data_IF_152379751221
#
_entry.id   IF_152379751221
#
_cell.length_a   1.000
_cell.length_b   1.000
_cell.length_c   1.000
_cell.angle_alpha   90.00
_cell.angle_beta   90.00
_cell.angle_gamma   90.00
#
_symmetry.space_group_name_H-M   'P 1'
#
loop_
_entity.id
_entity.type
_entity.pdbx_description
1 polymer ?
#
# COMPACT_ATOMS: atom_id res chain seq x y z
N UNK A 1 24.97 -14.24 21.83
CA UNK A 1 25.53 -14.19 20.55
C UNK A 1 23.93 -14.55 19.48
N UNK A 2 23.64 -13.77 18.51
CA UNK A 2 22.26 -14.19 18.26
C UNK A 2 22.99 -15.01 16.88
N UNK A 3 22.36 -16.31 16.59
CA UNK A 3 22.46 -16.51 15.33
C UNK A 3 22.54 -15.80 13.95
N UNK A 4 24.02 -16.53 13.22
CA UNK A 4 24.43 -15.60 12.11
C UNK A 4 23.18 -16.01 10.94
N UNK A 5 22.21 -16.92 10.94
CA UNK A 5 21.20 -17.10 9.50
C UNK A 5 19.94 -16.54 10.10
N UNK A 6 19.62 -15.85 10.56
CA UNK A 6 18.37 -15.12 11.18
C UNK A 6 18.60 -13.40 10.31
N UNK A 7 17.50 -13.74 8.54
CA UNK A 7 17.52 -12.52 8.30
C UNK A 7 16.92 -11.50 9.66
N UNK A 8 18.08 -10.06 9.23
CA UNK A 8 17.97 -9.03 9.87
C UNK A 8 16.54 -8.03 8.84
N UNK A 9 15.88 -8.13 9.79
CA UNK A 9 14.36 -7.38 9.64
C UNK A 9 14.07 -5.84 10.30
N UNK A 10 14.47 -4.90 9.23
CA UNK A 10 14.01 -3.28 9.20
C UNK A 10 12.47 -3.21 9.55
N UNK A 11 12.07 -2.75 10.57
CA UNK A 11 10.25 -2.33 10.89
C UNK A 11 10.27 -0.94 10.80
N UNK A 12 8.94 -0.74 9.63
CA UNK A 12 8.36 0.32 10.07
C UNK A 12 7.92 1.01 11.15
N UNK A 13 7.80 1.82 11.35
CA UNK A 13 7.14 3.22 11.92
C UNK A 13 5.43 2.92 12.27
N UNK A 14 5.00 2.76 10.90
CA UNK A 14 3.68 2.79 10.32
C UNK A 14 3.01 1.74 11.22
N UNK A 15 1.83 1.78 11.97
CA UNK A 15 1.27 0.66 12.24
C UNK A 15 0.07 0.11 11.53
N UNK A 16 -0.14 -0.89 10.79
CA UNK A 16 -1.42 -1.48 10.32
C UNK A 16 -2.11 -2.35 10.91
N UNK A 17 -3.43 -2.17 10.99
CA UNK A 17 -4.60 -3.57 10.91
C UNK A 17 -4.15 -4.57 9.73
N UNK A 18 -4.12 -5.98 9.90
CA UNK A 18 -3.82 -6.96 8.82
C UNK A 18 -5.30 -7.75 8.99
N UNK A 19 -5.95 -7.84 7.88
CA UNK A 19 -6.74 -9.79 7.67
C UNK A 19 -5.56 -10.07 7.19
N UNK A 20 -5.70 -11.04 8.13
CA UNK A 20 -4.28 -12.33 7.57
C UNK A 20 -4.55 -13.59 7.40
N UNK A 21 -4.71 -14.45 6.63
CA UNK A 21 -4.72 -15.91 6.29
C UNK A 21 -3.63 -16.88 6.78
N UNK A 22 -4.12 -17.30 8.24
CA UNK A 22 -2.64 -18.05 8.95
C UNK A 22 -2.12 -19.04 7.65
N UNK A 23 -2.92 -19.67 7.21
CA UNK A 23 -3.03 -20.98 6.70
C UNK A 23 -1.45 -21.07 4.94
N UNK A 24 -2.29 -19.78 4.74
CA UNK A 24 -1.44 -19.45 3.43
C UNK A 24 0.03 -18.20 3.72
N UNK A 25 -0.36 -17.87 4.99
CA UNK A 25 0.82 -16.56 5.41
C UNK A 25 0.44 -15.53 4.11
N UNK A 26 -1.00 -15.19 3.83
CA UNK A 26 -1.08 -14.44 3.12
C UNK A 26 -1.80 -12.84 3.81
N UNK A 27 -1.47 -11.57 3.67
CA UNK A 27 -2.27 -10.62 3.79
C UNK A 27 -3.39 -9.97 3.01
N UNK A 28 -4.54 -10.40 3.45
CA UNK A 28 -5.79 -9.93 2.68
C UNK A 28 -6.12 -8.91 2.56
N UNK A 29 -6.04 -7.97 3.64
CA UNK A 29 -5.93 -6.62 3.37
C UNK A 29 -5.49 -6.07 4.50
N UNK A 30 -5.01 -4.84 4.41
CA UNK A 30 -4.64 -3.88 5.29
C UNK A 30 -4.77 -2.74 5.48
N UNK A 31 -4.76 -1.95 6.70
CA UNK A 31 -5.16 -0.65 6.93
C UNK A 31 -4.04 0.11 7.84
N UNK A 32 -4.01 1.12 7.07
CA UNK A 32 -2.73 2.05 8.14
C UNK A 32 -3.24 3.18 8.78
N UNK A 33 -3.31 3.06 10.13
CA UNK A 33 -3.94 4.44 10.84
C UNK A 33 -3.51 5.81 10.27
N UNK A 34 -4.75 6.51 10.43
CA UNK A 34 -4.06 8.08 9.82
C UNK A 34 -3.65 8.26 10.75
N UNK A 35 -2.38 9.31 10.36
CA UNK A 35 -1.53 10.09 10.90
C UNK A 35 -2.29 11.07 11.21
N UNK A 36 -3.25 11.32 12.40
CA UNK A 36 -4.01 12.24 12.71
C UNK A 36 -2.84 13.62 13.17
N UNK A 37 -2.21 13.74 13.63
CA UNK A 37 -1.29 14.75 14.23
C UNK A 37 -1.65 16.28 13.17
N UNK A 38 -1.94 15.81 12.06
CA UNK A 38 -2.42 17.29 11.36
C UNK A 38 -3.88 17.75 11.48
N UNK A 39 -4.43 16.81 11.97
CA UNK A 39 -5.71 17.22 12.41
C UNK A 39 -5.99 18.09 13.59
N UNK A 40 -6.80 19.27 13.69
CA UNK A 40 -7.42 19.56 15.05
C UNK A 40 -6.94 19.17 16.24
N UNK A 41 -6.54 19.25 17.36
CA UNK A 41 -6.92 18.08 18.60
C UNK A 41 -8.53 18.05 19.14
N UNK A 42 -9.23 19.13 19.06
CA UNK A 42 -10.43 19.18 19.35
C UNK A 42 -11.34 17.58 18.38
N UNK A 43 -11.10 17.72 17.61
CA UNK A 43 -11.73 16.67 16.89
C UNK A 43 -11.05 15.23 16.44
N UNK A 44 -9.61 15.28 16.65
CA UNK A 44 -8.57 13.91 16.64
C UNK A 44 -9.64 12.81 17.44
N UNK A 45 -9.66 12.72 18.77
CA UNK A 45 -9.50 11.91 19.43
C UNK A 45 -11.23 11.12 18.56
N UNK A 46 -12.25 12.05 18.79
CA UNK A 46 -13.52 11.60 18.12
C UNK A 46 -13.56 10.83 16.81
N UNK A 47 -12.49 11.82 16.08
CA UNK A 47 -12.50 10.67 14.79
C UNK A 47 -11.43 9.94 14.48
N UNK A 48 -10.65 9.29 15.35
CA UNK A 48 -9.81 8.38 15.26
C UNK A 48 -10.35 7.12 15.58
N UNK A 49 -11.36 7.28 16.70
CA UNK A 49 -12.13 5.99 17.63
C UNK A 49 -13.15 6.01 16.40
N UNK A 50 -13.64 6.69 15.77
CA UNK A 50 -14.36 6.16 14.52
C UNK A 50 -14.22 5.95 13.42
N UNK A 51 -13.02 6.35 13.18
CA UNK A 51 -12.00 5.42 11.24
C UNK A 51 -11.75 4.19 12.31
N UNK A 52 -11.14 4.16 13.93
CA UNK A 52 -10.79 2.79 14.26
C UNK A 52 -11.63 1.81 13.77
N UNK A 53 -13.14 1.94 14.21
CA UNK A 53 -14.33 0.77 14.54
C UNK A 53 -14.54 0.65 13.17
N UNK A 54 -14.54 1.65 12.10
CA UNK A 54 -15.26 1.41 11.10
C UNK A 54 -13.89 0.42 9.59
N UNK A 55 -12.79 1.09 10.27
CA UNK A 55 -11.44 0.31 9.75
C UNK A 55 -11.43 -1.35 9.97
N UNK A 56 -11.71 -1.81 11.33
CA UNK A 56 -12.00 -2.90 11.74
C UNK A 56 -13.31 -3.20 11.10
N UNK A 57 -14.60 -3.30 11.27
CA UNK A 57 -15.16 -3.84 10.30
C UNK A 57 -14.90 -3.88 8.60
N UNK A 58 -14.14 -3.19 8.14
CA UNK A 58 -14.12 -3.33 6.65
C UNK A 58 -13.36 -4.43 7.03
N UNK A 59 -12.03 -4.75 7.77
CA UNK A 59 -11.66 -5.97 7.73
C UNK A 59 -12.12 -7.12 7.98
N UNK A 60 -13.11 -6.56 8.88
CA UNK A 60 -13.80 -8.21 9.56
C UNK A 60 -14.91 -8.75 8.36
N UNK A 61 -14.73 -7.99 7.18
CA UNK A 61 -15.73 -8.43 5.68
C UNK A 61 -14.81 -10.07 5.61
N UNK A 62 -13.52 -10.05 5.23
CA UNK A 62 -12.57 -10.83 5.33
C UNK A 62 -13.10 -12.52 6.21
N UNK A 63 -13.80 -12.26 6.89
CA UNK A 63 -13.70 -13.54 7.75
C UNK A 63 -12.35 -14.19 8.41
N UNK A 64 -11.61 -13.46 8.93
CA UNK A 64 -10.37 -14.34 8.89
C UNK A 64 -9.57 -13.53 10.11
N UNK A 65 -8.49 -13.77 10.98
CA UNK A 65 -8.10 -13.26 11.94
C UNK A 65 -7.57 -11.57 11.40
N UNK A 66 -7.93 -10.53 12.27
CA UNK A 66 -7.62 -9.69 11.98
C UNK A 66 -6.25 -9.46 13.43
N UNK A 67 -5.45 -8.72 12.81
CA UNK A 67 -3.96 -7.86 13.92
C UNK A 67 -3.80 -6.87 13.65
N UNK A 68 -2.90 -6.32 14.58
CA UNK A 68 -1.78 -5.44 14.28
C UNK A 68 -0.30 -5.82 13.55
N UNK A 69 -0.22 -4.62 12.70
CA UNK A 69 1.50 -5.07 12.49
C UNK A 69 2.11 -4.31 12.01
N UNK A 70 3.08 -4.07 11.48
CA UNK A 70 4.04 -3.34 10.56
C UNK A 70 4.88 -3.74 9.73
N UNK A 71 4.87 -2.74 8.22
CA UNK A 71 6.40 -2.77 7.34
C UNK A 71 7.29 -3.38 7.66
N UNK A 72 7.87 -4.63 7.11
CA UNK A 72 9.47 -4.99 7.32
C UNK A 72 9.80 -5.30 5.86
N UNK A 73 10.73 -4.80 6.02
CA UNK A 73 12.46 -5.10 4.78
C UNK A 73 13.00 -6.24 5.21
N UNK A 74 13.03 -7.32 4.91
CA UNK A 74 13.68 -8.61 4.69
C UNK A 74 14.86 -8.42 4.01
N UNK A 75 16.52 -8.56 4.70
CA UNK A 75 17.43 -8.32 3.82
C UNK A 75 18.07 -10.16 3.93
N UNK A 76 17.67 -10.27 2.70
CA UNK A 76 18.00 -11.74 2.40
C UNK A 76 18.00 -12.56 0.98
N UNK A 77 19.06 -12.08 0.38
CA UNK A 77 19.45 -12.55 -0.98
C UNK A 77 18.84 -11.34 -2.23
N UNK A 78 17.71 -11.61 -1.81
CA UNK A 78 16.68 -10.61 -2.58
C UNK A 78 16.22 -9.35 -1.46
N UNK A 79 15.98 -8.51 -1.27
CA UNK A 79 14.85 -7.51 -0.78
C UNK A 79 13.81 -7.90 -0.53
N UNK A 80 13.03 -8.65 0.01
CA UNK A 80 11.68 -8.46 -0.01
C UNK A 80 10.67 -7.72 1.31
N UNK A 81 9.83 -7.36 0.87
CA UNK A 81 8.50 -6.03 1.72
C UNK A 81 7.78 -7.18 2.13
N UNK A 82 7.37 -7.48 3.73
CA UNK A 82 6.23 -8.21 3.69
C UNK A 82 5.68 -6.94 5.01
N UNK A 83 4.72 -8.40 5.63
CA UNK A 83 4.17 -7.35 6.78
C UNK A 83 4.40 -8.81 7.72
N UNK A 84 4.45 -7.67 9.51
CA UNK A 84 4.94 -8.61 10.22
C UNK A 84 3.55 -8.28 11.22
N UNK A 85 3.66 -9.41 11.80
CA UNK A 85 2.08 -9.23 12.93
C UNK A 85 3.14 -8.68 14.32
N UNK A 86 2.40 -8.41 15.12
CA UNK A 86 3.03 -7.75 16.68
C UNK A 86 2.66 -8.88 17.74
N UNK A 87 2.10 -10.12 17.28
CA UNK A 87 1.85 -11.36 17.73
C UNK A 87 2.43 -12.24 17.44
N UNK A 88 3.39 -13.09 18.01
CA UNK A 88 4.11 -14.42 17.75
C UNK A 88 2.94 -15.16 17.58
N UNK A 89 2.67 -15.69 16.22
CA UNK A 89 1.79 -16.85 15.65
C UNK A 89 2.27 -18.27 15.66
N UNK A 90 2.18 -18.90 17.13
CA UNK A 90 2.96 -20.33 17.61
C UNK A 90 3.95 -20.24 18.64
N UNK A 91 4.38 -21.23 19.12
CA UNK A 91 5.21 -21.41 20.44
C UNK A 91 6.54 -21.27 20.29
N UNK A 92 7.03 -19.90 20.62
CA UNK A 92 8.88 -19.29 20.50
C UNK A 92 8.77 -18.68 19.36
N UNK A 93 8.76 -19.09 18.36
CA UNK A 93 8.57 -18.76 16.64
C UNK A 93 9.12 -17.17 16.28
N UNK A 94 10.06 -17.00 15.57
CA UNK A 94 10.12 -15.68 14.74
C UNK A 94 9.09 -14.90 14.34
N UNK A 95 8.77 -13.71 14.74
CA UNK A 95 7.51 -12.88 14.19
C UNK A 95 7.15 -13.26 12.34
N UNK A 96 6.11 -14.13 12.52
CA UNK A 96 5.96 -14.40 11.12
C UNK A 96 6.18 -13.18 10.21
N UNK A 97 6.46 -13.40 8.96
CA UNK A 97 6.41 -12.37 8.11
C UNK A 97 5.53 -12.86 7.08
N UNK A 98 3.96 -12.10 6.90
CA UNK A 98 3.09 -12.68 5.37
C UNK A 98 3.75 -11.77 3.97
N UNK A 99 3.45 -12.40 3.29
CA UNK A 99 3.99 -11.76 1.86
C UNK A 99 2.51 -11.57 1.44
N UNK A 100 2.79 -9.97 0.94
CA UNK A 100 1.96 -9.63 -0.17
C UNK A 100 1.81 -10.09 -1.26
N UNK A 101 0.52 -10.12 -2.28
CA UNK A 101 0.75 -10.67 -3.35
C UNK A 101 1.69 -9.40 -4.18
N UNK A 102 2.36 -10.41 -4.46
CA UNK A 102 3.55 -9.89 -5.89
C UNK A 102 3.02 -9.18 -6.73
N UNK A 103 2.71 -7.83 -6.80
CA UNK A 103 1.94 -7.31 -8.19
C UNK A 103 2.64 -6.46 -9.20
N UNK A 104 2.63 -7.06 -10.46
CA UNK A 104 3.12 -6.01 -11.46
C UNK A 104 2.64 -4.57 -11.14
N UNK A 105 3.49 -3.83 -11.75
CA UNK A 105 3.04 -2.36 -12.05
C UNK A 105 1.53 -1.90 -13.48
N UNK A 106 0.78 -1.05 -12.59
CA UNK A 106 -0.53 -1.28 -13.49
C UNK A 106 -0.02 -0.62 -14.74
N UNK A 107 1.23 0.06 -15.05
CA UNK A 107 1.62 0.16 -15.95
C UNK A 107 2.19 -0.97 -17.53
N UNK A 108 3.13 -1.73 -16.75
CA UNK A 108 3.09 -2.87 -17.29
C UNK A 108 2.25 -3.84 -17.72
N UNK A 109 0.52 -3.75 -17.27
CA UNK A 109 -0.66 -4.11 -16.84
C UNK A 109 -0.72 -4.08 -18.90
N UNK A 110 -1.18 -2.58 -19.15
CA UNK A 110 -1.61 -1.74 -19.80
C UNK A 110 -0.40 -1.46 -21.21
N UNK A 111 0.51 -1.74 -21.11
CA UNK A 111 1.90 -1.40 -22.08
C UNK A 111 1.63 -2.46 -23.20
N UNK A 112 0.47 -3.95 -22.89
CA UNK A 112 1.21 -4.83 -23.17
C UNK A 112 -0.21 -4.92 -24.33
N UNK A 113 -0.82 -3.83 -24.14
CA UNK A 113 -2.45 -3.57 -25.49
C UNK A 113 -2.40 -2.84 -26.44
N UNK A 114 -1.03 -1.89 -26.34
CA UNK A 114 -1.00 -0.20 -27.13
C UNK A 114 0.34 -0.37 -27.39
N UNK A 115 0.73 -1.25 -28.68
CA UNK A 115 2.00 -1.01 -29.19
C UNK A 115 0.93 -0.79 -30.77
N UNK A 116 0.95 0.48 -30.54
CA UNK A 116 0.84 1.38 -32.22
C UNK A 116 1.25 3.18 -31.50
N UNK A 117 2.51 2.84 -32.44
CA UNK A 117 2.93 4.36 -33.23
C UNK A 117 2.65 5.55 -32.34
N UNK A 118 3.77 6.07 -31.96
CA UNK A 118 3.78 7.82 -31.69
C UNK A 118 5.19 8.03 -31.03
N UNK A 119 6.47 8.74 -31.95
CA UNK A 119 7.39 9.54 -31.93
C UNK A 119 7.75 10.25 -30.53
N UNK A 120 6.33 11.22 -30.47
CA UNK A 120 6.16 11.96 -29.62
C UNK A 120 6.14 11.25 -27.96
N UNK A 121 6.43 10.30 -27.76
CA UNK A 121 6.43 9.59 -26.64
C UNK A 121 7.89 9.66 -25.53
N UNK A 122 8.90 10.36 -26.27
CA UNK A 122 10.15 9.76 -25.78
C UNK A 122 10.89 10.12 -24.80
N UNK A 123 10.00 11.04 -23.99
CA UNK A 123 10.50 11.63 -22.86
C UNK A 123 9.73 10.52 -21.34
N UNK A 124 10.48 9.37 -21.72
CA UNK A 124 9.54 8.81 -20.48
C UNK A 124 10.23 9.88 -19.00
N UNK A 125 9.20 10.31 -18.35
CA UNK A 125 9.32 11.43 -17.61
C UNK A 125 10.57 10.71 -16.04
N UNK A 126 11.12 11.29 -15.83
CA UNK A 126 12.13 10.51 -14.96
C UNK A 126 11.25 9.77 -13.67
N UNK A 127 10.06 10.25 -13.31
CA UNK A 127 9.29 9.65 -12.30
C UNK A 127 8.75 8.28 -12.91
N UNK A 128 8.39 8.63 -14.35
CA UNK A 128 7.50 7.04 -14.81
C UNK A 128 8.92 6.48 -14.85
N UNK A 129 10.35 6.25 -14.95
CA UNK A 129 11.27 5.03 -14.88
C UNK A 129 11.55 5.40 -13.21
N UNK A 130 11.91 5.89 -12.64
CA UNK A 130 12.02 5.61 -10.89
C UNK A 130 10.50 4.82 -10.58
N UNK A 131 9.47 4.62 -11.14
CA UNK A 131 8.62 4.18 -10.92
C UNK A 131 8.53 2.63 -11.08
N UNK A 132 8.88 2.56 -12.49
CA UNK A 132 9.05 1.24 -13.29
C UNK A 132 10.44 0.17 -13.34
N UNK A 133 11.21 0.97 -12.44
CA UNK A 133 12.40 0.42 -11.96
C UNK A 133 12.42 0.18 -10.31
N UNK A 134 11.27 0.02 -9.84
CA UNK A 134 10.80 -0.21 -8.27
C UNK A 134 9.79 -1.25 -8.08
N UNK A 135 9.84 -1.96 -7.18
CA UNK A 135 9.70 -2.51 -6.52
C UNK A 135 7.60 -2.83 -5.64
N UNK A 136 6.90 -3.14 -6.35
CA UNK A 136 5.69 -2.84 -6.18
C UNK A 136 4.99 -3.85 -5.13
N UNK A 137 4.96 -2.68 -3.23
CA UNK A 137 4.96 -3.41 -2.37
C UNK A 137 3.32 -3.79 -1.80
N UNK A 138 2.56 -3.00 -2.38
CA UNK A 138 1.13 -3.19 -2.31
C UNK A 138 0.10 -2.12 -2.95
N UNK A 139 -0.82 -2.69 -3.68
CA UNK A 139 -1.76 -1.72 -4.20
C UNK A 139 -2.75 -0.77 -3.21
N UNK A 140 -2.91 0.30 -3.34
CA UNK A 140 -3.70 0.73 -2.24
C UNK A 140 -4.80 2.05 -2.71
N UNK A 141 -5.85 2.22 -1.95
CA UNK A 141 -6.52 3.51 -1.61
C UNK A 141 -5.69 4.32 -0.61
N UNK A 142 -5.76 5.60 -0.57
CA UNK A 142 -4.73 6.55 -0.14
C UNK A 142 -5.76 7.73 0.61
N UNK A 143 -5.32 8.26 1.58
CA UNK A 143 -6.14 9.56 2.19
C UNK A 143 -4.64 10.51 1.89
N UNK A 144 -5.13 11.76 1.08
CA UNK A 144 -4.03 12.37 1.04
C UNK A 144 -5.00 13.72 1.80
N UNK A 145 -3.79 14.50 2.61
CA UNK A 145 -4.06 15.95 3.18
C UNK A 145 -3.00 16.87 3.41
N UNK A 146 -2.79 18.06 2.37
CA UNK A 146 -1.89 18.67 2.43
C UNK A 146 -0.45 18.51 1.85
N UNK A 147 -0.75 18.05 0.91
CA UNK A 147 0.15 16.74 -0.51
C UNK A 147 1.10 15.62 0.64
N UNK A 148 0.10 15.54 1.68
CA UNK A 148 0.95 13.87 2.18
C UNK A 148 0.06 13.05 2.41
N UNK A 149 0.69 11.72 2.06
CA UNK A 149 -0.21 10.54 2.51
C UNK A 149 -0.37 10.81 4.01
N UNK A 150 -1.22 10.39 4.39
CA UNK A 150 -2.35 11.07 6.19
C UNK A 150 -2.75 9.67 6.00
N UNK A 151 -3.08 8.43 5.24
CA UNK A 151 -3.94 6.95 5.74
C UNK A 151 -3.95 6.18 4.17
N UNK A 152 -3.77 4.90 4.42
CA UNK A 152 -3.65 3.90 3.84
C UNK A 152 -4.34 2.63 3.85
N UNK A 153 -5.83 2.19 2.57
CA UNK A 153 -6.31 1.13 2.57
C UNK A 153 -5.28 0.31 1.58
N UNK A 154 -5.02 -1.07 2.14
CA UNK A 154 -4.42 -2.24 0.92
C UNK A 154 -5.72 -2.97 0.65
N UNK A 155 -5.60 -3.23 -0.64
CA UNK A 155 -6.32 -4.01 -1.25
C UNK A 155 -5.93 -5.04 -1.29
N UNK A 156 -6.24 -6.99 -1.28
CA UNK A 156 -5.56 -7.57 -2.24
C UNK A 156 -5.72 -7.60 -4.13
N UNK A 157 -4.70 -7.67 -4.76
CA UNK A 157 -4.89 -7.80 -6.22
C UNK A 157 -5.62 -9.22 -6.42
N UNK A 158 -6.60 -9.10 -7.34
CA UNK A 158 -7.55 -10.03 -7.65
C UNK A 158 -7.50 -9.98 -9.29
N UNK A 159 -6.11 -11.01 -9.31
CA UNK A 159 -5.76 -11.08 -10.80
C UNK A 159 -7.19 -11.13 -11.54
N UNK A 160 -6.93 -10.49 -12.54
CA UNK A 160 -7.89 -10.28 -13.99
C UNK A 160 -8.17 -11.40 -14.53
N UNK A 161 -8.54 -12.76 -13.78
CA UNK A 161 -8.87 -13.81 -14.73
C UNK A 161 -9.93 -13.82 -14.99
N UNK A 162 -10.73 -12.69 -15.27
CA UNK A 162 -12.02 -12.31 -15.62
C UNK A 162 -13.04 -12.80 -15.05
N UNK A 163 -12.70 -13.22 -13.56
CA UNK A 163 -13.48 -13.37 -12.87
C UNK A 163 -14.01 -11.71 -11.96
N UNK A 164 -14.98 -11.48 -12.64
CA UNK A 164 -16.04 -10.20 -11.99
C UNK A 164 -15.39 -9.96 -10.38
N UNK A 165 -14.81 -9.00 -10.45
CA UNK A 165 -14.95 -8.21 -8.80
C UNK A 165 -16.08 -8.64 -8.55
N UNK A 166 -16.06 -9.84 -7.01
CA UNK A 166 -17.06 -10.49 -6.23
C UNK A 166 -17.61 -9.15 -6.02
N UNK A 167 -19.01 -9.19 -5.30
CA UNK A 167 -19.73 -8.10 -4.62
C UNK A 167 -19.39 -7.73 -3.42
N UNK A 168 -18.51 -8.63 -2.53
CA UNK A 168 -17.75 -8.33 -1.66
C UNK A 168 -16.43 -7.05 -2.06
N UNK A 169 -15.84 -7.24 -2.67
CA UNK A 169 -14.82 -6.71 -3.51
C UNK A 169 -15.55 -4.95 -3.66
N UNK A 170 -16.26 -5.06 -4.12
CA UNK A 170 -17.09 -3.13 -4.63
C UNK A 170 -17.14 -3.22 -3.58
N UNK A 171 -18.24 -3.98 -2.59
CA UNK A 171 -18.18 -3.32 -1.34
C UNK A 171 -17.44 -2.98 -0.23
N UNK A 172 -16.12 -3.75 -0.10
CA UNK A 172 -14.89 -3.26 0.47
C UNK A 172 -14.30 -2.41 -0.30
N UNK A 173 -14.16 -2.08 -1.75
CA UNK A 173 -13.74 -0.70 -1.85
C UNK A 173 -14.67 0.63 -1.89
N UNK A 174 -15.85 -0.02 -1.64
CA UNK A 174 -16.97 1.61 -1.92
C UNK A 174 -16.27 2.15 0.14
N UNK A 175 -16.42 1.14 0.38
CA UNK A 175 -16.66 1.47 2.18
C UNK A 175 -14.57 1.77 2.61
N UNK A 176 -14.25 1.11 2.03
CA UNK A 176 -12.86 2.17 1.65
C UNK A 176 -12.55 3.38 1.84
N UNK A 177 -13.04 3.36 0.46
CA UNK A 177 -13.35 5.11 -0.13
C UNK A 177 -14.06 6.01 0.73
N UNK A 178 -15.30 5.52 1.55
CA UNK A 178 -15.80 6.20 2.07
C UNK A 178 -14.98 6.60 3.81
N UNK A 179 -14.49 5.83 3.73
CA UNK A 179 -13.86 5.98 5.73
C UNK A 179 -12.41 6.53 5.19
N UNK A 180 -11.62 6.75 3.84
CA UNK A 180 -10.51 7.45 4.09
C UNK A 180 -10.86 8.74 3.28
N UNK A 181 -12.15 9.31 2.89
CA UNK A 181 -12.90 10.55 2.53
C UNK A 181 -12.82 11.54 4.02
N UNK A 182 -13.09 10.56 4.98
CA UNK A 182 -13.05 11.20 6.58
C UNK A 182 -11.76 11.72 6.59
N UNK A 183 -10.84 11.30 6.31
CA UNK A 183 -9.74 12.17 6.63
C UNK A 183 -8.86 12.80 5.76
N UNK A 184 -9.25 12.79 4.25
CA UNK A 184 -8.57 13.59 3.09
C UNK A 184 -9.08 12.96 2.08
N UNK A 185 -8.33 13.75 0.93
CA UNK A 185 -8.71 13.94 -0.75
C UNK A 185 -8.41 11.99 -1.01
N UNK A 186 -9.35 11.71 -2.02
CA UNK A 186 -9.25 9.86 -1.78
C UNK A 186 -8.12 9.60 -3.14
N UNK A 187 -7.13 9.20 -2.99
CA UNK A 187 -6.55 8.65 -4.32
C UNK A 187 -6.45 7.05 -4.19
N UNK A 188 -6.17 6.42 -5.77
CA UNK A 188 -5.77 4.87 -5.96
C UNK A 188 -4.01 5.08 -6.42
N UNK A 189 -2.87 4.73 -5.91
CA UNK A 189 -1.64 3.97 -6.33
C UNK A 189 -1.21 2.83 -5.89
N UNK A 190 0.28 2.89 -5.99
CA UNK A 190 1.10 1.92 -5.42
C UNK A 190 2.28 2.59 -4.82
N UNK A 191 1.67 1.17 -3.81
CA UNK A 191 3.27 1.85 -2.76
C UNK A 191 4.63 0.92 -3.09
N UNK A 192 5.73 1.22 -3.22
CA UNK A 192 6.88 0.42 -4.21
C UNK A 192 7.94 0.95 -3.19
N UNK A 193 8.70 -0.04 -3.19
CA UNK A 193 10.24 0.10 -2.71
C UNK A 193 11.25 0.92 -3.76
N UNK A 194 11.68 1.53 -3.78
CA UNK A 194 12.87 1.95 -4.93
C UNK A 194 14.28 1.67 -4.96
N UNK A 195 15.19 1.37 -6.00
CA UNK A 195 16.18 1.08 -6.17
C UNK A 195 16.93 1.70 -4.83
N UNK A 196 16.83 2.81 -3.72
CA UNK A 196 17.42 3.01 -3.58
C UNK A 196 17.14 2.79 -1.48
N UNK A 197 15.50 1.79 -1.47
CA UNK A 197 15.46 0.96 -0.40
C UNK A 197 14.32 2.07 0.27
N UNK A 198 14.14 2.95 -0.66
CA UNK A 198 13.23 3.91 0.13
C UNK A 198 11.45 3.72 -0.43
N UNK A 199 10.38 4.08 0.62
CA UNK A 199 9.37 3.58 0.44
C UNK A 199 8.52 4.86 -0.54
N UNK A 200 8.43 4.60 -1.61
CA UNK A 200 7.64 5.60 -2.59
C UNK A 200 5.67 5.58 -2.88
N UNK A 201 4.98 6.36 -2.79
CA UNK A 201 3.83 6.11 -3.03
C UNK A 201 3.62 7.08 -4.73
N UNK A 202 3.41 6.28 -5.56
CA UNK A 202 2.50 7.10 -7.07
C UNK A 202 1.12 6.28 -7.31
N UNK A 203 0.74 7.23 -7.58
CA UNK A 203 -1.00 7.17 -8.74
C UNK A 203 -0.25 6.96 -10.03
N UNK A 204 -1.12 6.42 -10.81
CA UNK A 204 -0.81 5.94 -12.28
C UNK A 204 -2.35 6.60 -13.08
N UNK A 205 -2.15 7.65 -14.05
CA UNK A 205 -3.24 7.82 -15.07
C UNK A 205 -2.98 7.80 -16.15
N UNK A 206 -4.05 6.71 -16.43
CA UNK A 206 -4.05 6.33 -18.14
C UNK A 206 -3.74 7.88 -19.30
N UNK A 207 -4.71 8.33 -19.00
CA UNK A 207 -4.45 9.95 -19.45
C UNK A 207 -5.00 10.87 -18.19
N UNK A 208 -3.63 11.83 -18.61
CA UNK A 208 -3.50 13.20 -17.89
C UNK A 208 -3.78 13.96 -18.56
N UNK A 209 -4.57 15.09 -18.51
CA UNK A 209 -4.86 16.61 -19.46
C UNK A 209 -4.25 17.41 -18.82
N UNK A 210 -2.82 18.25 -19.20
CA UNK A 210 -2.61 19.36 -18.79
C UNK A 210 -2.93 20.61 -20.11
N UNK A 211 -2.88 21.57 -19.47
CA UNK A 211 -3.14 22.83 -20.17
C UNK A 211 -3.49 22.93 -21.60
N UNK A 212 -1.95 22.28 -22.12
CA UNK A 212 -2.02 22.26 -23.47
C UNK A 212 -1.91 20.77 -24.11
N UNK A 213 -1.84 20.09 -23.11
CA UNK A 213 -1.56 18.40 -24.06
C UNK A 213 -1.58 17.39 -23.24
N UNK A 214 -2.22 16.14 -23.32
CA UNK A 214 -2.91 14.74 -22.82
C UNK A 214 -1.66 14.09 -23.00
N UNK A 215 -1.28 13.34 -21.52
CA UNK A 215 -0.08 13.04 -21.19
C UNK A 215 -0.76 11.45 -21.31
N UNK A 216 -0.17 10.14 -21.75
CA UNK A 216 -0.66 8.59 -21.63
C UNK A 216 0.05 8.38 -20.67
N UNK A 217 -0.14 7.45 -20.17
CA UNK A 217 0.43 7.05 -18.90
C UNK A 217 1.27 7.91 -17.82
N UNK A 218 0.56 8.83 -17.06
CA UNK A 218 1.16 9.68 -16.34
C UNK A 218 1.21 9.46 -14.81
N UNK A 219 2.30 9.10 -14.10
CA UNK A 219 2.56 8.98 -12.94
C UNK A 219 2.97 9.98 -11.74
N UNK A 220 2.39 10.39 -11.11
CA UNK A 220 2.64 11.05 -9.26
C UNK A 220 2.79 10.67 -8.57
N UNK A 221 3.80 10.71 -7.91
CA UNK A 221 4.41 11.13 -6.51
C UNK A 221 4.01 11.77 -5.58
N UNK A 222 3.36 11.01 -4.48
CA UNK A 222 2.69 11.40 -3.27
C UNK A 222 3.82 11.29 -1.96
N UNK A 223 3.94 13.00 -1.17
CA UNK A 223 4.72 12.99 0.38
C UNK A 223 4.31 11.93 0.93
N UNK A 224 5.36 11.16 1.56
CA UNK A 224 5.03 9.74 3.01
C UNK A 224 5.16 10.97 4.27
N UNK A 225 4.29 10.34 5.12
CA UNK A 225 4.43 10.35 6.23
C UNK A 225 5.97 10.10 7.10
N UNK A 226 6.64 10.70 8.50
CA UNK A 226 7.76 10.23 8.55
C UNK A 226 7.53 9.24 9.07
N UNK A 227 6.32 8.00 9.61
CA UNK A 227 6.15 6.95 10.26
C UNK A 227 5.87 6.01 9.17
N UNK A 228 6.16 6.51 7.73
CA UNK A 228 6.01 5.60 6.30
C UNK A 228 7.48 5.81 5.93
N UNK A 229 8.26 6.74 6.35
CA UNK A 229 9.37 6.92 5.55
C UNK A 229 10.41 6.05 6.79
N UNK A 230 10.25 6.11 7.61
CA UNK A 230 11.35 5.59 8.94
C UNK A 230 11.16 4.07 9.27
N UNK A 231 11.97 3.33 9.20
CA UNK A 231 12.47 1.97 9.51
C UNK A 231 13.38 2.13 10.74
N UNK A 232 12.56 1.08 11.74
CA UNK A 232 14.03 0.70 12.83
C UNK A 232 14.59 -0.48 12.94
N UNK A 233 15.74 -0.87 13.14
CA UNK A 233 16.89 -1.85 12.96
C UNK A 233 16.93 -2.88 14.13
#
# INVERSE_FOLDING_TARGET
MIPADQPQLARGKAKFWLAVNNNDKRVLGAIMFPNIYHIPDNRKNKLYKKYRKEALLLLGIHEKFVETGSLVIQQSGSLAVGMTTNRKLGNGQAPTVFNFNSNKHRFKEMSSATEEDSPNNLSVLIRQQDYLSAEVIFRAWAAIDNGLIVGLIVFPHINDSGQYHSKQFYQYKNKARAILQKVGYVISGDLVLDQHQQVRFYTYHQLHRHAYRTISNWVKEYGLTKSLKEFIN
#
